data_IF_893319378666
#
_entry.id   IF_893319378666
#
_cell.length_a   1.000
_cell.length_b   1.000
_cell.length_c   1.000
_cell.angle_alpha   90.00
_cell.angle_beta   90.00
_cell.angle_gamma   90.00
#
_symmetry.space_group_name_H-M   'P 1'
#
loop_
_entity.id
_entity.type
_entity.pdbx_description
1 polymer ?
#
# COMPACT_ATOMS: atom_id res chain seq x y z
N UNK A 1 7.81 0.58 12.04
CA UNK A 1 8.43 1.75 11.06
C UNK A 1 9.12 0.87 9.78
N UNK A 2 9.83 -0.04 9.27
CA UNK A 2 11.00 -0.61 8.43
C UNK A 2 9.86 -0.58 7.29
N UNK A 3 8.60 -1.57 7.87
CA UNK A 3 7.66 -1.43 6.68
C UNK A 3 7.23 -0.46 5.94
N UNK A 4 7.01 0.74 6.83
CA UNK A 4 6.73 2.21 6.55
C UNK A 4 7.41 2.62 5.48
N UNK A 5 8.83 2.42 5.52
CA UNK A 5 9.74 3.29 5.02
C UNK A 5 10.18 2.50 3.72
N UNK A 6 10.42 1.44 3.72
CA UNK A 6 10.78 0.58 2.70
C UNK A 6 9.62 0.66 2.06
N UNK A 7 8.44 0.07 2.00
CA UNK A 7 6.93 -0.41 1.51
C UNK A 7 6.25 0.75 1.15
N UNK A 8 5.69 1.35 2.23
CA UNK A 8 4.78 2.51 1.97
C UNK A 8 4.46 3.51 1.82
N UNK A 9 5.94 3.96 2.08
CA UNK A 9 6.30 5.29 1.68
C UNK A 9 6.44 5.20 0.09
N UNK A 10 6.85 4.49 -0.73
CA UNK A 10 7.47 3.78 -1.82
C UNK A 10 6.08 4.24 -3.02
N UNK A 11 4.72 3.47 -1.87
CA UNK A 11 3.59 2.98 -2.87
C UNK A 11 3.02 4.55 -2.84
N UNK A 12 2.62 5.23 -1.43
CA UNK A 12 2.13 6.50 -1.55
C UNK A 12 2.95 7.60 -2.33
N UNK A 13 4.11 7.40 -2.23
CA UNK A 13 4.98 8.39 -3.05
C UNK A 13 4.69 8.16 -4.27
N UNK A 14 4.85 7.39 -5.30
CA UNK A 14 4.36 6.80 -6.79
C UNK A 14 2.88 7.50 -6.68
N UNK A 15 1.99 7.11 -6.13
CA UNK A 15 0.86 7.31 -6.19
C UNK A 15 0.35 8.36 -6.16
N UNK A 16 0.98 9.77 -5.78
CA UNK A 16 0.94 11.13 -5.98
C UNK A 16 0.85 11.53 -7.04
N UNK A 17 1.84 11.04 -7.93
CA UNK A 17 1.93 11.39 -9.59
C UNK A 17 0.30 11.02 -10.42
N UNK A 18 -0.35 10.01 -9.85
CA UNK A 18 -1.34 9.63 -10.44
C UNK A 18 -2.38 11.01 -10.03
N UNK A 19 -2.48 11.89 -8.74
CA UNK A 19 -3.11 13.50 -8.58
C UNK A 19 -3.11 13.92 -9.57
N UNK A 20 -1.54 14.23 -10.09
CA UNK A 20 -1.62 15.61 -11.25
C UNK A 20 -1.90 15.01 -12.31
N UNK A 21 -1.71 13.35 -13.23
CA UNK A 21 -2.18 12.57 -14.40
C UNK A 21 -3.48 12.68 -14.91
N UNK A 22 -4.20 11.87 -13.62
CA UNK A 22 -5.26 11.48 -13.69
C UNK A 22 -6.35 13.10 -13.65
N UNK A 23 -5.53 13.68 -12.81
CA UNK A 23 -6.23 15.55 -12.83
C UNK A 23 -6.36 16.32 -14.60
N UNK A 24 -4.86 16.17 -14.92
CA UNK A 24 -4.79 16.49 -16.11
C UNK A 24 -5.26 15.74 -16.93
N UNK A 25 -5.44 14.34 -17.40
CA UNK A 25 -6.57 14.01 -18.33
C UNK A 25 -8.14 14.27 -18.00
N UNK A 26 -8.74 14.53 -16.52
CA UNK A 26 -9.86 15.15 -17.17
C UNK A 26 -10.04 16.16 -17.04
N UNK A 27 -9.37 17.46 -16.73
CA UNK A 27 -9.37 18.80 -17.01
C UNK A 27 -8.54 19.19 -18.63
N UNK A 28 -7.95 18.63 -19.34
CA UNK A 28 -7.28 18.69 -20.50
C UNK A 28 -7.50 17.86 -21.74
N UNK A 29 -8.50 16.68 -21.50
CA UNK A 29 -8.57 15.91 -22.52
C UNK A 29 -10.09 15.93 -22.86
N UNK A 30 -10.67 15.83 -24.01
CA UNK A 30 -11.61 15.40 -24.74
C UNK A 30 -12.16 13.96 -24.17
N UNK A 31 -11.67 13.44 -23.96
CA UNK A 31 -11.66 12.21 -23.96
C UNK A 31 -11.95 11.57 -22.51
N UNK A 32 -13.31 10.93 -22.24
CA UNK A 32 -13.57 11.03 -20.40
C UNK A 32 -12.74 9.77 -20.28
N UNK A 33 -12.43 8.57 -21.23
CA UNK A 33 -11.69 7.21 -20.55
C UNK A 33 -10.54 7.48 -20.24
N UNK A 34 -8.92 8.87 -20.72
CA UNK A 34 -8.02 9.03 -20.48
C UNK A 34 -7.51 8.81 -18.97
N UNK A 35 -8.41 9.26 -18.12
CA UNK A 35 -8.10 9.31 -16.77
C UNK A 35 -8.39 7.14 -16.10
N UNK A 36 -8.81 6.80 -16.75
CA UNK A 36 -8.83 5.23 -16.93
C UNK A 36 -7.52 4.48 -17.23
N UNK A 37 -7.36 5.25 -18.01
CA UNK A 37 -5.78 4.64 -18.93
C UNK A 37 -4.70 4.69 -18.38
N UNK A 38 -4.61 6.30 -17.51
CA UNK A 38 -3.83 6.66 -16.90
C UNK A 38 -3.53 5.89 -15.18
N UNK A 39 -4.64 5.62 -14.76
CA UNK A 39 -4.93 4.89 -13.41
C UNK A 39 -4.33 2.96 -14.13
N UNK A 40 -4.41 2.11 -15.11
CA UNK A 40 -4.00 1.18 -15.57
C UNK A 40 -2.31 1.31 -15.64
N UNK A 41 -1.99 1.99 -16.35
CA UNK A 41 -0.93 2.05 -16.42
C UNK A 41 -0.19 2.74 -15.10
N UNK A 42 -0.51 3.62 -14.27
CA UNK A 42 0.50 3.76 -12.61
C UNK A 42 -0.07 2.43 -11.79
N UNK A 43 -0.86 1.45 -12.04
CA UNK A 43 -1.01 0.21 -11.47
C UNK A 43 -0.14 -0.53 -11.70
N UNK A 44 0.13 -0.68 -13.34
CA UNK A 44 1.22 -1.65 -13.89
C UNK A 44 2.63 -0.86 -13.60
N UNK A 45 3.01 0.24 -13.48
CA UNK A 45 4.06 0.87 -13.49
C UNK A 45 4.73 0.88 -11.56
N UNK A 46 3.09 0.98 -10.73
CA UNK A 46 3.51 0.74 -9.41
C UNK A 46 3.71 -0.74 -8.78
N UNK A 47 3.37 -1.69 -9.51
CA UNK A 47 2.93 -3.42 -9.40
C UNK A 47 5.02 -3.17 -9.76
N UNK A 48 5.68 -3.19 -11.05
CA UNK A 48 6.85 -3.76 -10.98
C UNK A 48 7.80 -2.52 -9.81
N UNK A 49 7.33 -1.41 -9.44
CA UNK A 49 8.36 -0.70 -8.64
C UNK A 49 7.78 -1.81 -7.17
N UNK A 50 6.99 -2.41 -6.94
CA UNK A 50 7.05 -2.95 -6.09
C UNK A 50 7.99 -4.45 -5.59
N UNK A 51 8.12 -4.69 -7.00
CA UNK A 51 9.08 -6.07 -7.07
C UNK A 51 10.24 -5.96 -6.23
N UNK A 52 10.80 -4.81 -6.20
CA UNK A 52 12.32 -4.49 -5.21
C UNK A 52 11.66 -4.61 -3.88
N UNK A 53 10.86 -4.25 -3.74
CA UNK A 53 9.72 -3.79 -1.77
C UNK A 53 9.45 -5.65 -1.84
N UNK A 54 9.21 -6.21 -2.35
CA UNK A 54 8.86 -7.72 -2.14
C UNK A 54 10.17 -8.23 -1.70
N UNK A 55 11.29 -8.14 -2.72
CA UNK A 55 12.37 -9.10 -2.60
C UNK A 55 13.26 -8.26 -1.15
N UNK A 56 13.28 -7.04 -0.72
CA UNK A 56 13.67 -6.49 0.31
C UNK A 56 13.12 -7.14 1.97
N UNK A 57 11.55 -7.46 1.14
CA UNK A 57 10.93 -8.04 2.27
C UNK A 57 10.88 -9.93 2.78
N UNK A 58 11.16 -10.28 1.62
CA UNK A 58 11.61 -11.70 1.78
C UNK A 58 12.94 -12.10 2.45
N UNK A 59 13.58 -10.76 2.31
CA UNK A 59 15.20 -11.25 3.02
C UNK A 59 15.08 -9.89 4.04
N UNK A 60 14.50 -9.81 4.97
CA UNK A 60 14.44 -8.71 5.98
C UNK A 60 15.24 -9.28 7.08
N UNK A 61 15.17 -10.97 7.76
CA UNK A 61 15.72 -11.68 8.33
C UNK A 61 17.79 -10.90 8.18
N UNK A 62 18.13 -11.68 6.70
CA UNK A 62 18.82 -11.42 6.39
C UNK A 62 19.83 -9.96 6.42
N UNK A 63 18.82 -9.07 6.02
CA UNK A 63 19.11 -7.94 6.14
C UNK A 63 19.31 -7.29 7.59
N UNK A 64 18.44 -7.56 8.46
CA UNK A 64 18.71 -7.50 9.93
C UNK A 64 19.62 -7.98 10.75
N UNK A 65 20.28 -9.38 10.56
CA UNK A 65 21.33 -10.00 11.01
C UNK A 65 22.76 -9.05 10.56
N UNK A 66 22.86 -8.41 8.96
CA UNK A 66 23.96 -7.97 8.67
C UNK A 66 24.63 -6.70 9.36
N UNK A 67 23.13 -5.60 10.20
CA UNK A 67 23.30 -5.14 10.63
C UNK A 67 23.48 -5.01 12.02
N UNK A 68 24.29 -6.50 13.02
CA UNK A 68 24.29 -7.04 14.07
C UNK A 68 22.90 -7.03 14.91
N UNK A 69 21.39 -6.39 13.96
CA UNK A 69 20.49 -7.14 15.02
C UNK A 69 20.31 -8.41 15.79
N UNK A 70 19.57 -8.30 17.04
CA UNK A 70 19.55 -9.71 17.93
C UNK A 70 18.89 -10.89 17.00
N UNK A 71 19.45 -12.36 17.00
CA UNK A 71 18.85 -12.98 16.06
C UNK A 71 17.23 -13.49 16.25
N UNK A 72 17.23 -13.17 17.35
CA UNK A 72 15.70 -13.67 17.63
C UNK A 72 14.57 -12.51 17.13
N UNK A 73 15.25 -10.89 16.81
CA UNK A 73 14.20 -10.19 17.09
C UNK A 73 14.42 -9.85 15.02
N UNK A 74 15.25 -10.76 14.81
CA UNK A 74 15.64 -10.01 13.12
C UNK A 74 14.39 -11.32 12.21
N UNK A 75 14.33 -12.97 13.60
CA UNK A 75 13.44 -13.80 12.83
C UNK A 75 12.33 -13.57 13.52
N UNK A 76 11.56 -12.96 14.18
CA UNK A 76 10.27 -12.53 14.23
C UNK A 76 10.28 -11.47 13.40
N UNK A 77 10.92 -10.33 13.02
CA UNK A 77 10.51 -9.79 12.25
C UNK A 77 10.76 -10.16 10.54
N UNK A 78 11.39 -10.78 10.55
CA UNK A 78 11.29 -11.77 8.84
C UNK A 78 9.71 -12.42 8.44
N UNK A 79 9.24 -13.20 9.78
CA UNK A 79 7.90 -13.40 9.83
C UNK A 79 7.11 -12.80 9.87
N UNK A 80 7.07 -11.67 10.61
CA UNK A 80 6.20 -10.84 10.19
C UNK A 80 6.28 -9.97 9.05
N UNK A 81 6.99 -9.49 8.21
CA UNK A 81 7.02 -9.06 7.04
C UNK A 81 6.27 -9.84 5.67
N UNK A 82 6.84 -11.13 5.77
CA UNK A 82 5.97 -12.46 5.22
C UNK A 82 4.58 -12.44 5.60
N UNK A 83 4.45 -11.93 6.45
CA UNK A 83 2.43 -11.79 6.87
C UNK A 83 2.24 -10.85 5.98
N UNK A 84 3.16 -9.73 6.17
CA UNK A 84 2.40 -8.64 5.30
C UNK A 84 2.52 -8.30 3.79
N UNK A 85 3.23 -8.88 3.53
CA UNK A 85 3.87 -9.45 2.00
C UNK A 85 2.19 -9.24 1.16
N UNK A 86 1.44 -10.37 1.57
CA UNK A 86 0.08 -10.32 0.42
C UNK A 86 -0.73 -8.94 0.71
N UNK A 87 -0.24 -7.90 1.74
CA UNK A 87 -1.15 -6.35 1.76
C UNK A 87 -0.34 -5.24 0.53
N UNK A 88 1.07 -5.84 0.50
CA UNK A 88 1.11 -4.81 -0.93
C UNK A 88 0.52 -4.18 -1.92
N UNK A 89 -0.30 -5.58 -2.08
CA UNK A 89 -0.84 -5.60 -4.02
C UNK A 89 -2.24 -4.61 -3.86
N UNK A 90 -3.27 -5.09 -2.43
CA UNK A 90 -4.49 -4.41 -2.08
C UNK A 90 -4.01 -2.72 -1.25
N UNK A 91 -3.57 -2.67 -1.09
CA UNK A 91 -2.91 -1.38 -0.38
C UNK A 91 -2.82 -0.58 -1.90
N UNK A 92 -1.67 -0.77 -2.87
CA UNK A 92 -1.24 -0.17 -3.90
C UNK A 92 -2.87 0.32 -4.47
N UNK A 93 -2.83 -0.52 -5.10
CA UNK A 93 -4.49 -0.91 -5.75
C UNK A 93 -5.79 0.27 -5.10
N UNK A 94 -6.05 0.18 -3.88
CA UNK A 94 -6.79 1.25 -3.04
C UNK A 94 -6.14 2.23 -3.25
N UNK A 95 -4.85 2.64 -3.16
CA UNK A 95 -4.49 3.76 -3.16
C UNK A 95 -4.81 4.56 -5.02
N UNK A 96 -4.12 3.94 -5.62
CA UNK A 96 -4.27 4.31 -6.98
C UNK A 96 -6.09 4.87 -7.09
N UNK A 97 -7.07 3.73 -7.32
CA UNK A 97 -8.54 4.40 -7.18
C UNK A 97 -8.79 5.17 -6.37
N UNK A 98 -8.63 5.14 -5.13
CA UNK A 98 -8.51 6.33 -4.06
C UNK A 98 -8.35 8.08 -5.13
N UNK A 99 -7.34 7.34 -5.80
CA UNK A 99 -6.54 9.03 -6.18
C UNK A 99 -7.16 9.29 -7.55
N UNK A 100 -7.53 8.28 -8.31
CA UNK A 100 -8.32 7.90 -9.97
C UNK A 100 -9.80 8.77 -9.17
N UNK A 101 -10.62 8.46 -8.20
CA UNK A 101 -11.96 8.52 -7.46
C UNK A 101 -11.66 10.46 -7.35
N UNK A 102 -10.87 10.34 -6.56
CA UNK A 102 -10.60 12.08 -6.10
C UNK A 102 -10.43 13.00 -6.90
N UNK A 103 -9.82 12.37 -8.42
CA UNK A 103 -9.25 12.92 -9.70
C UNK A 103 -10.18 13.84 -10.12
N UNK A 104 -11.42 12.56 -10.50
CA UNK A 104 -13.00 13.34 -10.76
C UNK A 104 -13.75 14.01 -9.92
N UNK A 105 -13.72 14.40 -8.43
CA UNK A 105 -14.10 15.14 -7.75
C UNK A 105 -15.20 13.89 -6.53
N UNK A 106 -14.49 12.89 -6.35
CA UNK A 106 -15.48 11.99 -5.83
C UNK A 106 -14.13 11.59 -4.20
N UNK A 107 -15.20 12.63 -3.48
CA UNK A 107 -14.19 12.35 -2.67
C UNK A 107 -14.70 11.73 -1.25
N UNK A 108 -15.92 11.61 -1.33
CA UNK A 108 -16.82 10.50 -0.22
C UNK A 108 -16.20 9.08 -0.25
N UNK A 109 -16.07 8.53 -1.46
CA UNK A 109 -15.77 7.02 -1.50
C UNK A 109 -14.63 6.49 -0.69
N UNK A 110 -13.88 7.31 -0.37
CA UNK A 110 -12.78 6.51 -0.04
C UNK A 110 -13.13 6.57 1.78
N UNK A 111 -13.49 7.96 2.25
CA UNK A 111 -14.41 7.99 3.41
C UNK A 111 -15.11 7.06 3.70
N UNK A 112 -16.39 6.46 3.16
CA UNK A 112 -16.70 6.08 3.48
C UNK A 112 -16.21 4.38 3.57
N UNK A 113 -15.24 3.99 2.60
CA UNK A 113 -14.70 3.04 2.76
C UNK A 113 -14.11 2.88 4.38
N UNK A 114 -13.55 3.98 4.60
CA UNK A 114 -12.81 3.76 5.93
C UNK A 114 -13.21 3.58 6.91
N UNK A 115 -15.27 4.02 7.09
CA UNK A 115 -15.17 4.03 8.11
C UNK A 115 -16.11 2.85 8.43
N UNK A 116 -16.22 1.54 7.17
CA UNK A 116 -16.02 0.04 7.50
C UNK A 116 -15.37 -0.40 7.94
N UNK A 117 -13.87 -0.01 7.20
CA UNK A 117 -12.43 -0.98 7.42
C UNK A 117 -12.29 -0.84 8.86
N UNK A 118 -12.02 0.52 9.46
CA UNK A 118 -11.20 0.86 10.35
C UNK A 118 -11.82 0.35 12.15
N UNK A 119 -13.14 0.46 12.13
CA UNK A 119 -14.17 -0.81 13.27
C UNK A 119 -13.64 -2.01 12.39
N UNK A 120 -13.55 -2.73 11.78
CA UNK A 120 -13.53 -4.09 11.28
C UNK A 120 -11.93 -4.78 11.59
N UNK A 121 -10.57 -3.51 11.53
CA UNK A 121 -9.62 -3.74 11.82
C UNK A 121 -9.18 -3.38 13.16
N UNK A 122 -10.01 -2.57 13.82
CA UNK A 122 -10.15 -2.61 15.30
C UNK A 122 -10.51 -3.76 16.27
N UNK A 123 -11.97 -4.13 15.40
CA UNK A 123 -12.53 -5.47 15.97
C UNK A 123 -11.50 -6.41 16.07
N UNK A 124 -10.61 -6.66 14.87
CA UNK A 124 -10.03 -7.94 14.42
C UNK A 124 -8.46 -7.89 15.16
N UNK A 125 -7.66 -6.56 15.59
CA UNK A 125 -6.51 -6.16 16.09
C UNK A 125 -7.27 -6.67 18.09
N UNK A 126 -8.45 -6.44 18.73
CA UNK A 126 -9.06 -7.00 19.36
C UNK A 126 -8.57 -8.40 19.78
N UNK A 127 -9.44 -8.64 18.62
CA UNK A 127 -9.90 -10.47 18.81
C UNK A 127 -8.36 -11.02 18.56
N UNK A 128 -7.33 -10.86 17.67
CA UNK A 128 -6.08 -11.69 17.47
C UNK A 128 -5.28 -11.17 18.06
N UNK A 129 -5.38 -10.11 18.94
CA UNK A 129 -3.65 -9.42 19.51
C UNK A 129 -4.26 -9.78 21.35
N UNK A 130 -5.56 -8.92 21.99
CA UNK A 130 -5.74 -8.96 23.10
C UNK A 130 -6.69 -10.17 23.31
N UNK A 131 -7.35 -10.62 22.58
CA UNK A 131 -7.91 -12.36 23.43
C UNK A 131 -7.73 -13.47 22.95
N UNK A 132 -6.63 -13.71 21.99
CA UNK A 132 -5.79 -14.98 21.73
C UNK A 132 -5.01 -15.00 22.61
N UNK A 133 -5.38 -16.40 23.04
CA UNK A 133 -4.07 -17.49 24.49
C UNK A 133 -2.99 -17.84 23.46
N UNK A 134 -2.13 -16.94 22.90
CA UNK A 134 -1.28 -17.44 22.68
C UNK A 134 0.07 -16.77 23.17
#
# INVERSE_FOLDING_TARGET
MFAGVTGYSVIFGLATALDTLCAQAVTGSDNQYAAGIWLQRGLCILSFCLIPVVVLWLHTEDLLLLVKQEPQLAALSGVYMRYLLPGLLPILVFECLKKFLQSQGIYNASTMILLVVCPINALLNYILVWRSPL
#
